data_IF_584626289618
#
_entry.id   IF_584626289618
#
_cell.length_a   1.000
_cell.length_b   1.000
_cell.length_c   1.000
_cell.angle_alpha   90.00
_cell.angle_beta   90.00
_cell.angle_gamma   90.00
#
_symmetry.space_group_name_H-M   'P 1'
#
loop_
_entity.id
_entity.type
_entity.pdbx_description
1 polymer ?
#
# COMPACT_ATOMS: atom_id res chain seq x y z
N UNK A 1 -7.05 34.69 5.13
CA UNK A 1 -6.08 34.18 6.50
C UNK A 1 -5.75 33.08 5.82
N UNK A 2 -4.21 32.41 5.30
CA UNK A 2 -4.21 31.18 5.43
C UNK A 2 -3.80 30.23 6.69
N UNK A 3 -4.82 29.34 6.68
CA UNK A 3 -4.58 28.46 8.22
C UNK A 3 -3.52 27.21 7.97
N UNK A 4 -2.63 26.88 8.35
CA UNK A 4 -1.65 25.93 8.30
C UNK A 4 -1.82 24.96 9.34
N UNK A 5 -1.54 23.65 9.00
CA UNK A 5 -1.71 22.74 9.99
C UNK A 5 0.02 21.74 10.07
N UNK A 6 -0.07 21.46 12.05
CA UNK A 6 1.55 20.61 11.08
C UNK A 6 1.31 19.11 11.12
N UNK A 7 1.63 18.28 10.62
CA UNK A 7 1.78 17.36 10.16
C UNK A 7 1.80 16.07 11.58
N UNK A 8 2.78 16.66 12.78
CA UNK A 8 3.49 16.09 13.68
C UNK A 8 2.11 16.17 14.80
N UNK A 9 1.70 17.35 15.48
CA UNK A 9 1.28 17.48 16.30
C UNK A 9 0.14 18.23 15.74
N UNK A 10 -0.45 17.82 14.97
CA UNK A 10 -1.97 18.84 14.34
C UNK A 10 -2.23 19.72 14.86
N UNK A 11 -1.78 20.78 15.18
CA UNK A 11 -1.90 22.14 15.67
C UNK A 11 -2.33 22.85 14.23
N UNK A 12 -3.34 23.32 14.42
CA UNK A 12 -3.47 24.67 13.39
C UNK A 12 -3.47 25.86 14.30
N UNK A 13 -2.81 27.04 12.77
CA UNK A 13 -2.25 28.25 13.43
C UNK A 13 -2.53 28.92 12.00
N UNK A 14 -2.50 30.42 12.58
CA UNK A 14 -2.89 31.26 11.31
C UNK A 14 -1.51 31.92 11.21
N UNK A 15 -0.59 31.98 10.02
CA UNK A 15 0.57 32.99 10.22
C UNK A 15 0.56 32.47 8.74
N UNK A 16 1.68 34.38 8.05
CA UNK A 16 1.51 34.20 6.86
C UNK A 16 2.87 33.70 6.11
N UNK A 17 4.00 32.73 6.62
CA UNK A 17 5.08 32.12 6.18
C UNK A 17 5.37 31.27 7.33
N UNK A 18 4.94 30.33 8.38
CA UNK A 18 5.92 29.76 9.30
C UNK A 18 6.46 28.74 8.90
N UNK A 19 7.79 29.01 9.53
CA UNK A 19 8.92 27.89 8.59
C UNK A 19 8.82 26.79 10.09
N UNK A 20 8.32 27.01 10.93
CA UNK A 20 8.29 26.21 11.76
C UNK A 20 6.63 25.99 12.86
N UNK A 21 6.10 24.94 13.01
CA UNK A 21 5.26 24.55 14.50
C UNK A 21 5.55 25.20 15.65
N UNK A 22 4.44 26.31 16.03
CA UNK A 22 4.85 27.13 17.20
C UNK A 22 4.49 26.21 18.59
N UNK A 23 3.89 25.24 18.31
CA UNK A 23 3.76 23.87 19.33
C UNK A 23 4.34 23.02 19.54
N UNK A 24 5.23 22.63 18.50
CA UNK A 24 6.36 21.68 18.65
C UNK A 24 7.40 21.83 17.63
N UNK A 25 7.91 22.68 17.29
CA UNK A 25 8.65 23.43 16.53
C UNK A 25 9.21 22.49 15.00
N UNK A 26 8.18 21.59 14.63
CA UNK A 26 8.19 20.70 13.55
C UNK A 26 8.10 21.60 12.27
N UNK A 27 9.21 21.06 11.25
CA UNK A 27 9.53 21.98 10.01
C UNK A 27 8.29 21.41 9.18
N UNK A 28 7.24 19.89 9.39
CA UNK A 28 6.62 19.31 8.56
C UNK A 28 5.26 20.02 9.05
N UNK A 29 4.88 21.30 8.01
CA UNK A 29 3.66 21.55 7.99
C UNK A 29 3.14 21.64 6.79
N UNK A 30 1.56 22.11 6.50
CA UNK A 30 0.57 21.80 5.55
C UNK A 30 -0.33 23.17 5.41
N UNK A 31 0.00 23.67 4.18
CA UNK A 31 -1.24 24.72 3.97
C UNK A 31 -3.04 23.96 4.01
N UNK A 32 -3.47 24.27 4.88
CA UNK A 32 -5.03 23.96 4.65
C UNK A 32 -5.71 24.54 3.82
N UNK A 33 -5.41 24.52 2.53
CA UNK A 33 -6.50 25.49 2.00
C UNK A 33 -8.56 25.21 2.21
N UNK A 34 -8.72 26.39 2.57
CA UNK A 34 -10.39 26.39 2.58
C UNK A 34 -10.54 25.64 1.87
N UNK A 35 -11.34 24.15 1.88
CA UNK A 35 -11.60 23.72 0.81
C UNK A 35 -12.62 24.69 0.45
N UNK A 36 -12.69 25.06 -0.64
CA UNK A 36 -14.08 25.72 -1.53
C UNK A 36 -14.68 24.39 -1.84
N UNK A 37 -16.00 24.65 -1.80
CA UNK A 37 -17.49 24.10 -2.14
C UNK A 37 -17.17 23.14 -3.17
N UNK A 38 -17.56 21.77 -2.72
CA UNK A 38 -17.33 20.74 -4.24
C UNK A 38 -17.55 21.12 -5.67
N UNK A 39 -16.53 21.13 -6.03
CA UNK A 39 -16.46 21.50 -7.89
C UNK A 39 -17.05 19.74 -8.25
N UNK A 40 -18.44 20.12 -8.77
CA UNK A 40 -19.27 18.84 -9.40
C UNK A 40 -17.99 17.83 -10.17
N UNK A 41 -18.71 16.80 -10.30
CA UNK A 41 -17.73 15.59 -10.86
C UNK A 41 -17.94 15.96 -12.72
N UNK A 42 -16.52 16.91 -12.73
CA UNK A 42 -16.01 16.74 -14.11
C UNK A 42 -15.54 15.18 -14.67
N UNK A 43 -16.18 14.81 -15.32
CA UNK A 43 -15.85 13.38 -16.28
C UNK A 43 -14.19 13.21 -16.81
N UNK A 44 -13.65 12.60 -16.23
CA UNK A 44 -12.37 12.31 -16.14
C UNK A 44 -11.77 12.91 -17.27
N UNK A 45 -11.16 13.63 -17.27
CA UNK A 45 -10.06 13.89 -18.39
C UNK A 45 -8.94 12.57 -18.35
N UNK A 46 -8.84 12.48 -19.85
CA UNK A 46 -7.86 11.65 -20.39
C UNK A 46 -6.76 11.47 -19.92
N UNK A 47 -5.78 10.87 -18.98
CA UNK A 47 -4.58 10.92 -18.47
C UNK A 47 -3.96 9.78 -19.98
N UNK A 48 -3.38 10.43 -20.96
CA UNK A 48 -2.24 10.06 -21.43
C UNK A 48 -1.93 8.28 -21.19
N UNK A 49 -2.06 7.31 -22.01
CA UNK A 49 -2.36 5.90 -22.13
C UNK A 49 -0.41 5.95 -22.77
N UNK A 50 0.66 5.72 -21.42
CA UNK A 50 1.42 5.25 -21.57
C UNK A 50 1.78 3.73 -22.01
N UNK A 51 1.83 3.29 -23.31
CA UNK A 51 2.09 1.80 -24.04
C UNK A 51 2.84 1.25 -23.51
N UNK A 52 3.03 1.08 -22.35
CA UNK A 52 3.86 -0.01 -21.88
C UNK A 52 3.44 -1.75 -22.43
N UNK A 53 3.97 -2.10 -23.40
CA UNK A 53 4.14 -3.99 -23.80
C UNK A 53 2.94 -4.42 -22.98
N UNK A 54 1.77 -5.03 -24.13
CA UNK A 54 0.75 -5.83 -24.08
C UNK A 54 1.38 -7.39 -23.44
N UNK A 55 0.80 -7.22 -22.29
CA UNK A 55 0.42 -8.15 -21.68
C UNK A 55 -0.96 -7.93 -20.75
N UNK A 56 -2.56 -8.71 -21.44
CA UNK A 56 -3.46 -8.16 -21.10
C UNK A 56 -3.79 -8.84 -20.22
N UNK A 57 -3.38 -8.49 -18.71
CA UNK A 57 -4.06 -8.96 -17.60
C UNK A 57 -5.41 -8.28 -17.76
N UNK A 58 -6.56 -9.21 -17.44
CA UNK A 58 -7.82 -8.43 -17.99
C UNK A 58 -7.98 -7.52 -16.76
N UNK A 59 -8.79 -6.24 -17.20
CA UNK A 59 -9.23 -5.35 -15.89
C UNK A 59 -10.26 -5.71 -15.10
N UNK A 60 -10.65 -7.01 -14.61
CA UNK A 60 -11.13 -7.39 -13.93
C UNK A 60 -10.79 -7.32 -12.71
N UNK A 61 -11.79 -7.63 -11.34
CA UNK A 61 -11.27 -7.39 -10.14
C UNK A 61 -11.11 -9.16 -10.44
N UNK A 62 -11.59 -10.10 -10.74
CA UNK A 62 -11.45 -11.61 -11.02
C UNK A 62 -9.64 -11.63 -11.24
N UNK A 63 -9.31 -10.91 -12.12
CA UNK A 63 -7.96 -11.34 -13.06
C UNK A 63 -6.99 -10.43 -11.81
N UNK A 64 -7.27 -9.40 -11.16
CA UNK A 64 -6.21 -9.04 -10.36
C UNK A 64 -5.96 -9.66 -8.91
N UNK A 65 -7.32 -10.30 -8.86
CA UNK A 65 -7.45 -11.59 -7.46
C UNK A 65 -6.66 -12.78 -8.38
N UNK A 66 -6.97 -13.06 -9.70
CA UNK A 66 -5.93 -14.10 -9.79
C UNK A 66 -4.27 -14.09 -9.93
N UNK A 67 -3.72 -12.76 -9.94
CA UNK A 67 -2.28 -12.33 -10.54
C UNK A 67 -2.04 -12.39 -8.88
N UNK A 68 -2.80 -11.55 -7.95
CA UNK A 68 -1.84 -11.70 -6.49
C UNK A 68 -2.67 -12.92 -5.69
N UNK A 69 -3.75 -13.83 -5.69
CA UNK A 69 -3.53 -15.02 -4.76
C UNK A 69 -2.51 -16.33 -5.78
N UNK A 70 -1.24 -15.76 -6.44
CA UNK A 70 -0.61 -16.53 -6.69
C UNK A 70 0.01 -17.41 -5.34
N UNK A 71 -0.68 -18.05 -4.44
CA UNK A 71 -0.31 -18.42 -3.18
C UNK A 71 0.49 -19.47 -4.39
N UNK A 72 1.50 -19.84 -3.83
CA UNK A 72 2.54 -21.28 -4.70
C UNK A 72 1.99 -22.47 -3.64
N UNK A 73 0.68 -22.98 -4.22
CA UNK A 73 0.24 -23.34 -3.63
C UNK A 73 0.41 -25.19 -3.27
N UNK A 74 1.69 -25.21 -4.15
CA UNK A 74 2.42 -26.64 -4.08
C UNK A 74 3.86 -26.83 -3.74
N UNK A 75 4.39 -27.42 -3.36
CA UNK A 75 5.68 -27.31 -2.59
C UNK A 75 7.07 -27.86 -3.73
N UNK A 76 7.50 -27.15 -3.91
CA UNK A 76 8.59 -26.74 -4.87
C UNK A 76 9.25 -28.39 -5.36
N UNK A 77 9.60 -29.31 -4.36
CA UNK A 77 10.25 -30.43 -4.25
C UNK A 77 9.31 -31.45 -4.87
N UNK A 78 8.33 -31.48 -4.63
CA UNK A 78 7.56 -32.80 -4.56
C UNK A 78 6.05 -32.56 -5.29
N UNK A 79 5.51 -31.49 -5.40
CA UNK A 79 4.38 -30.87 -6.21
C UNK A 79 3.25 -30.96 -5.53
N UNK A 80 3.63 -31.55 -4.15
CA UNK A 80 2.33 -31.77 -3.04
C UNK A 80 1.76 -30.39 -2.82
N UNK A 81 0.23 -30.56 -2.24
CA UNK A 81 -0.03 -29.46 -1.88
C UNK A 81 -0.63 -29.68 -0.66
N UNK A 82 0.03 -30.47 0.74
CA UNK A 82 -0.21 -30.67 1.98
C UNK A 82 0.52 -30.17 2.85
N UNK A 83 0.68 -29.06 3.54
CA UNK A 83 1.45 -28.42 4.36
C UNK A 83 1.21 -28.47 5.65
N UNK A 84 1.78 -28.59 6.59
CA UNK A 84 1.91 -28.26 8.17
C UNK A 84 3.02 -27.10 8.29
N UNK A 85 1.83 -26.20 9.23
CA UNK A 85 1.93 -24.79 9.15
C UNK A 85 2.88 -24.62 10.54
N UNK A 86 3.91 -24.39 10.87
CA UNK A 86 4.65 -23.90 12.51
C UNK A 86 4.54 -22.04 12.43
N UNK A 87 3.56 -22.00 13.09
CA UNK A 87 3.74 -20.64 13.36
C UNK A 87 4.44 -19.74 14.65
N UNK A 88 5.32 -20.75 15.25
CA UNK A 88 6.13 -20.34 16.08
C UNK A 88 7.29 -20.00 15.04
N UNK A 89 7.64 -20.62 14.23
CA UNK A 89 8.50 -20.79 13.33
C UNK A 89 8.66 -19.73 11.77
N UNK A 90 7.36 -19.61 12.30
CA UNK A 90 7.04 -18.75 10.54
C UNK A 90 7.43 -19.53 9.28
N UNK A 91 7.28 -21.05 9.49
CA UNK A 91 7.94 -21.83 8.42
C UNK A 91 6.62 -22.73 7.98
N UNK A 92 6.31 -23.48 6.78
CA UNK A 92 5.39 -24.43 6.34
C UNK A 92 6.57 -25.61 6.27
N UNK A 93 5.50 -27.06 6.45
CA UNK A 93 6.64 -27.78 6.30
C UNK A 93 5.90 -28.92 5.18
N UNK A 94 5.82 -29.24 4.13
CA UNK A 94 5.45 -30.22 3.09
C UNK A 94 5.14 -31.53 3.78
N UNK A 95 3.46 -31.72 3.97
CA UNK A 95 3.79 -33.62 4.82
C UNK A 95 4.08 -34.46 3.63
N UNK A 96 4.20 -34.32 2.45
CA UNK A 96 4.76 -35.21 1.65
C UNK A 96 6.71 -35.72 1.37
N UNK A 97 7.24 -34.71 1.42
CA UNK A 97 8.35 -34.68 1.29
C UNK A 97 9.35 -34.31 2.81
N UNK A 98 8.48 -33.26 3.51
CA UNK A 98 9.05 -33.13 4.83
C UNK A 98 9.97 -31.53 4.35
N UNK A 99 9.71 -31.53 3.03
CA UNK A 99 10.72 -29.89 2.82
C UNK A 99 10.00 -28.84 3.33
N UNK A 100 11.01 -28.24 3.88
CA UNK A 100 10.83 -26.50 4.50
C UNK A 100 10.69 -25.66 4.18
N UNK A 101 9.82 -24.40 3.55
CA UNK A 101 9.25 -23.42 2.99
C UNK A 101 9.69 -22.12 4.06
N UNK A 102 10.35 -21.30 4.25
CA UNK A 102 10.27 -19.92 5.30
C UNK A 102 8.99 -19.48 4.64
N UNK A 103 7.80 -18.94 5.59
CA UNK A 103 7.46 -17.60 5.40
C UNK A 103 7.70 -16.45 5.34
N UNK A 104 7.64 -15.09 4.26
CA UNK A 104 8.08 -13.85 4.58
C UNK A 104 8.02 -13.29 5.78
N UNK A 105 8.92 -12.63 6.32
CA UNK A 105 9.10 -12.26 7.79
C UNK A 105 8.54 -10.98 6.79
N UNK A 106 7.89 -10.14 7.44
CA UNK A 106 7.80 -8.46 7.46
C UNK A 106 8.90 -8.13 8.09
N UNK A 107 10.22 -7.53 7.20
CA UNK A 107 11.12 -6.86 7.95
C UNK A 107 10.63 -6.01 8.10
N UNK A 108 11.03 -5.98 9.61
CA UNK A 108 10.80 -5.22 10.66
C UNK A 108 11.45 -3.47 10.55
#
# INVERSE_FOLDING_TARGET
MVTYECLNCRARFDEEEPEKCPRCSSGRIRRAAVQEPPKEPVAFADKKTHVRSSMVYGDTKDAWKSFHNQEIKACLECGGTEFDMNWKKKERVCRKCGSVSRLARRSA
#
